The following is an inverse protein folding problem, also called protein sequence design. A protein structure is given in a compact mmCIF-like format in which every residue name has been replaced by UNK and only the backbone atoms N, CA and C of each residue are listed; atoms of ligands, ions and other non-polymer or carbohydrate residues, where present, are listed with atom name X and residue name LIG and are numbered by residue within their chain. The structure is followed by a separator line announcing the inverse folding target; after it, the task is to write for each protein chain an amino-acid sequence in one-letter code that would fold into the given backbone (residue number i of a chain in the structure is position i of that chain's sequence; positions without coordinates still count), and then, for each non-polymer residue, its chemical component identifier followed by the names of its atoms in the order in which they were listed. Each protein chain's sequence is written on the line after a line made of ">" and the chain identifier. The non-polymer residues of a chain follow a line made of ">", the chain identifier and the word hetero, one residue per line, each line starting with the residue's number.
data_IF_007875502099
#
_entry.id   IF_007875502099
#
_cell.length_a   1.000
_cell.length_b   1.000
_cell.length_c   1.000
_cell.angle_alpha   90.00
_cell.angle_beta   90.00
_cell.angle_gamma   90.00
#
_symmetry.space_group_name_H-M   'P 1'
#
loop_
_entity.id
_entity.type
_entity.pdbx_description
1 polymer ?
#
# COMPACT_ATOMS: atom_id res chain seq x y z
N UNK A 1 -23.55 -3.34 -44.78
CA UNK A 1 -23.93 -4.07 -43.31
C UNK A 1 -22.53 -5.15 -42.99
N UNK A 2 -22.41 -6.15 -43.94
CA UNK A 2 -21.42 -6.87 -43.41
C UNK A 2 -20.00 -6.80 -43.30
N UNK A 3 -19.66 -5.64 -44.05
CA UNK A 3 -18.16 -5.15 -44.13
C UNK A 3 -18.13 -3.92 -42.66
N UNK A 4 -19.18 -3.53 -42.28
CA UNK A 4 -19.16 -2.66 -41.15
C UNK A 4 -19.19 -3.56 -40.16
N UNK A 5 -19.52 -4.52 -39.84
CA UNK A 5 -19.53 -5.77 -38.86
C UNK A 5 -18.44 -6.46 -38.43
N UNK A 6 -17.50 -7.03 -39.97
CA UNK A 6 -16.23 -7.04 -39.91
C UNK A 6 -15.33 -6.10 -39.00
N UNK A 7 -15.35 -4.92 -39.77
CA UNK A 7 -14.38 -4.03 -39.32
C UNK A 7 -14.41 -3.57 -37.89
N UNK A 8 -15.71 -3.57 -37.55
CA UNK A 8 -16.25 -3.48 -35.85
C UNK A 8 -15.86 -4.15 -35.09
N UNK A 9 -15.62 -5.47 -35.56
CA UNK A 9 -15.19 -6.78 -35.00
C UNK A 9 -13.43 -6.93 -34.83
N UNK A 10 -12.97 -6.32 -36.01
CA UNK A 10 -11.86 -6.22 -35.47
C UNK A 10 -11.29 -4.97 -34.79
N UNK A 11 -11.80 -4.07 -34.68
CA UNK A 11 -11.67 -2.65 -33.74
C UNK A 11 -12.20 -3.04 -32.34
N UNK A 12 -12.68 -4.02 -32.24
CA UNK A 12 -13.21 -4.68 -30.72
C UNK A 12 -12.01 -5.37 -30.34
N UNK A 13 -11.26 -7.05 -31.25
CA UNK A 13 -10.41 -7.06 -31.04
C UNK A 13 -9.45 -6.64 -30.53
N UNK A 14 -9.12 -5.79 -31.50
CA UNK A 14 -8.05 -4.65 -31.11
C UNK A 14 -7.92 -4.13 -29.88
N UNK A 15 -9.24 -3.15 -29.90
CA UNK A 15 -9.67 -2.50 -28.53
C UNK A 15 -9.39 -3.27 -27.20
N UNK A 16 -9.94 -4.59 -27.21
CA UNK A 16 -10.12 -5.31 -26.03
C UNK A 16 -8.41 -6.10 -25.35
N UNK A 17 -7.75 -6.43 -26.53
CA UNK A 17 -6.26 -6.80 -26.62
C UNK A 17 -5.30 -5.83 -25.89
N UNK A 18 -5.47 -4.46 -26.40
CA UNK A 18 -4.62 -3.45 -25.46
C UNK A 18 -5.14 -3.08 -24.41
N UNK A 19 -6.56 -3.56 -24.09
CA UNK A 19 -6.97 -3.35 -23.00
C UNK A 19 -6.71 -4.15 -21.63
N UNK A 20 -6.75 -5.56 -22.12
CA UNK A 20 -6.03 -6.58 -21.27
C UNK A 20 -4.66 -6.32 -21.08
N UNK A 21 -3.87 -5.83 -22.18
CA UNK A 21 -1.91 -5.71 -22.06
C UNK A 21 -1.94 -4.69 -20.87
N UNK A 22 -2.52 -3.90 -21.03
CA UNK A 22 -2.50 -2.39 -20.10
C UNK A 22 -2.61 -2.99 -18.61
N UNK A 23 -4.05 -3.40 -18.18
CA UNK A 23 -4.76 -3.89 -16.96
C UNK A 23 -3.68 -4.94 -16.49
N UNK A 24 -2.93 -5.60 -17.15
CA UNK A 24 -1.94 -6.64 -16.73
C UNK A 24 -0.68 -5.93 -16.16
N UNK A 25 -0.05 -4.58 -16.96
CA UNK A 25 0.67 -3.59 -15.83
C UNK A 25 0.44 -2.90 -15.09
N UNK A 26 -1.09 -2.16 -14.76
CA UNK A 26 -1.79 -1.96 -13.83
C UNK A 26 -1.51 -2.92 -12.56
N UNK A 27 -2.43 -4.32 -12.85
CA UNK A 27 -1.85 -5.23 -11.75
C UNK A 27 -0.46 -5.41 -11.27
N UNK A 28 -0.01 -5.45 -12.48
CA UNK A 28 1.69 -5.59 -11.30
C UNK A 28 2.26 -4.47 -10.38
N UNK A 29 1.76 -3.23 -11.08
CA UNK A 29 1.78 -1.72 -10.60
C UNK A 29 1.42 -2.22 -8.89
N UNK A 30 0.20 -2.41 -9.19
CA UNK A 30 -0.83 -2.34 -7.78
C UNK A 30 -0.60 -3.11 -6.93
N UNK A 31 0.11 -4.48 -7.62
CA UNK A 31 0.70 -5.25 -6.17
C UNK A 31 1.81 -4.83 -5.60
N UNK A 32 2.83 -4.34 -6.40
CA UNK A 32 4.06 -3.98 -6.08
C UNK A 32 4.06 -2.73 -5.32
N UNK A 33 3.06 -1.83 -5.63
CA UNK A 33 3.00 -0.57 -4.76
C UNK A 33 2.27 -1.04 -3.63
N UNK A 34 1.14 -1.95 -3.41
CA UNK A 34 0.65 -2.71 -2.11
C UNK A 34 1.69 -3.31 -1.60
N UNK A 35 2.51 -4.27 -2.01
CA UNK A 35 3.81 -5.07 -1.11
C UNK A 35 4.79 -3.76 -0.51
N UNK A 36 5.37 -2.47 -1.05
CA UNK A 36 6.32 -1.63 -0.72
C UNK A 36 4.99 -1.24 0.46
N UNK A 37 3.92 -0.70 0.27
CA UNK A 37 3.13 0.00 0.99
C UNK A 37 2.77 -0.58 2.69
N UNK A 38 2.67 -1.84 1.88
CA UNK A 38 2.37 -2.95 3.61
C UNK A 38 3.91 -2.94 4.27
N UNK A 39 5.01 -3.65 3.70
CA UNK A 39 6.22 -2.85 4.29
C UNK A 39 6.37 -1.72 5.11
N UNK A 40 6.27 -0.93 4.30
CA UNK A 40 6.63 0.42 4.73
C UNK A 40 5.87 1.16 6.04
N UNK A 41 4.25 0.60 6.30
CA UNK A 41 3.63 0.44 7.19
C UNK A 41 3.48 -0.33 7.93
N UNK A 42 4.16 -1.21 8.44
CA UNK A 42 4.83 -2.20 9.31
C UNK A 42 5.80 -1.54 10.16
N UNK A 43 6.47 -0.52 9.39
CA UNK A 43 7.94 -0.15 9.83
C UNK A 43 7.42 1.07 10.84
N UNK A 44 6.97 2.16 9.67
CA UNK A 44 6.02 3.39 9.93
C UNK A 44 5.72 3.27 11.59
N UNK A 45 4.65 2.02 11.74
CA UNK A 45 3.85 2.18 12.97
C UNK A 45 4.90 1.89 14.12
N UNK A 46 5.54 0.51 13.81
CA UNK A 46 6.74 0.44 14.88
C UNK A 46 7.17 2.42 15.10
N UNK A 47 7.41 2.83 14.21
CA UNK A 47 8.31 4.28 14.49
C UNK A 47 6.96 5.35 15.03
N UNK A 48 6.42 5.10 14.84
CA UNK A 48 5.51 6.14 15.74
C UNK A 48 5.19 6.28 17.00
N UNK A 49 5.15 4.51 17.31
CA UNK A 49 4.77 4.09 18.62
C UNK A 49 5.93 4.81 19.60
N UNK A 50 5.28 5.57 20.98
CA UNK A 50 6.19 6.15 21.97
C UNK A 50 6.99 4.70 21.89
N UNK A 51 8.82 4.70 22.90
CA UNK A 51 9.28 4.06 23.21
C UNK A 51 9.00 3.28 24.70
N UNK A 52 9.07 2.18 24.73
CA UNK A 52 8.40 1.69 25.79
C UNK A 52 9.42 1.50 26.74
N UNK A 53 10.89 1.91 26.41
CA UNK A 53 11.97 1.68 27.63
C UNK A 53 11.71 3.52 28.03
N UNK A 54 11.89 4.21 27.24
CA UNK A 54 11.30 5.82 27.44
C UNK A 54 10.39 6.14 28.18
N UNK A 55 9.31 5.27 28.57
CA UNK A 55 7.63 5.83 28.96
C UNK A 55 7.80 4.74 30.03
N UNK A 56 8.69 3.78 30.67
CA UNK A 56 9.18 2.67 31.54
C UNK A 56 10.05 3.88 32.53
N UNK A 57 11.31 4.48 31.93
CA UNK A 57 12.25 5.23 32.24
C UNK A 57 11.60 6.76 33.20
N UNK A 58 10.49 7.09 32.25
CA UNK A 58 9.71 8.29 32.38
C UNK A 58 8.68 7.88 34.21
N UNK A 59 8.22 6.72 33.87
CA UNK A 59 7.25 6.14 35.18
C UNK A 59 8.07 5.98 36.49
N UNK A 60 9.37 5.23 35.92
CA UNK A 60 10.50 5.37 37.46
C UNK A 60 10.51 6.74 38.24
N UNK A 61 10.90 7.36 36.84
CA UNK A 61 11.58 8.74 37.68
C UNK A 61 10.47 9.46 38.47
N UNK A 62 9.33 9.69 37.66
CA UNK A 62 7.73 10.13 38.62
C UNK A 62 7.46 9.17 39.78
N UNK A 63 7.86 7.92 39.74
CA UNK A 63 7.52 7.00 41.48
C UNK A 63 8.92 7.48 42.06
N UNK A 64 10.14 7.81 41.83
CA UNK A 64 11.43 8.46 42.73
C UNK A 64 11.23 9.66 43.20
N UNK A 65 10.10 10.99 42.23
CA UNK A 65 10.13 12.34 43.15
C UNK A 65 8.99 11.73 44.19
N UNK A 66 7.83 10.91 44.15
CA UNK A 66 7.00 11.00 45.02
C UNK A 66 7.71 9.81 46.42
N UNK A 67 8.74 9.06 46.08
CA UNK A 67 9.36 9.01 47.38
C UNK A 67 9.92 9.70 48.29
N UNK A 68 10.45 11.09 47.41
CA UNK A 68 11.35 12.30 47.96
C UNK A 68 10.70 13.38 48.55
N UNK A 69 8.92 13.13 48.46
CA UNK A 69 8.28 14.13 49.32
C UNK A 69 7.74 13.59 50.35
#
# INVERSE_FOLDING_TARGET
>A
WQTYVTEAKEMDEVLMKKWNEGIDVFLLFTGLFSAILSAFLVVAWSSLQPDPSQTASDALGAISQQLVT
#
